data_IF_581484818998
#
_entry.id   IF_581484818998
#
_cell.length_a   1.000
_cell.length_b   1.000
_cell.length_c   1.000
_cell.angle_alpha   90.00
_cell.angle_beta   90.00
_cell.angle_gamma   90.00
#
_symmetry.space_group_name_H-M   'P 1'
#
loop_
_entity.id
_entity.type
_entity.pdbx_description
1 polymer ?
#
# COMPACT_ATOMS: atom_id res chain seq x y z
N UNK A 1 22.98 27.30 10.55
CA UNK A 1 22.30 26.17 11.46
C UNK A 1 21.96 25.54 10.74
N UNK A 2 22.64 24.03 10.30
CA UNK A 2 21.90 22.71 9.80
C UNK A 2 20.59 22.04 10.32
N UNK A 3 19.85 22.46 9.49
CA UNK A 3 18.48 21.32 10.46
C UNK A 3 18.81 19.95 9.99
N UNK A 4 18.71 18.89 11.12
CA UNK A 4 19.14 17.88 10.73
C UNK A 4 17.69 17.15 10.76
N UNK A 5 17.64 15.90 10.36
CA UNK A 5 16.39 15.39 10.44
C UNK A 5 16.73 14.26 10.89
N UNK A 6 15.98 14.06 12.32
CA UNK A 6 16.32 12.41 13.07
C UNK A 6 15.35 11.82 12.58
N UNK A 7 15.23 10.40 12.66
CA UNK A 7 14.51 9.42 12.45
C UNK A 7 15.18 8.09 12.46
N UNK A 8 14.61 7.36 13.13
CA UNK A 8 14.95 5.48 13.72
C UNK A 8 16.75 5.25 14.16
N UNK A 9 17.03 6.17 15.22
CA UNK A 9 18.25 6.80 15.58
C UNK A 9 18.92 7.54 14.71
N UNK A 10 19.06 7.50 13.49
CA UNK A 10 20.21 8.47 12.58
C UNK A 10 19.72 10.15 12.40
N UNK A 11 20.67 10.59 12.28
CA UNK A 11 20.69 11.89 11.96
C UNK A 11 21.13 12.44 10.48
N UNK A 12 19.84 12.69 9.68
CA UNK A 12 20.09 13.30 8.00
C UNK A 12 20.22 14.61 7.91
N UNK A 13 20.69 15.23 7.27
CA UNK A 13 20.77 16.69 6.22
C UNK A 13 19.56 16.39 5.39
N UNK A 14 18.90 17.16 5.57
CA UNK A 14 17.29 17.55 4.50
C UNK A 14 17.52 17.71 2.93
N UNK A 15 18.97 17.87 3.09
CA UNK A 15 19.54 17.74 1.21
C UNK A 15 19.76 16.53 0.69
N UNK A 16 20.31 15.44 1.87
CA UNK A 16 20.49 13.92 1.38
C UNK A 16 19.62 13.03 1.68
N UNK A 17 18.51 13.40 2.45
CA UNK A 17 17.31 12.57 2.79
C UNK A 17 16.09 12.38 1.51
N UNK A 18 16.73 11.76 0.94
CA UNK A 18 15.87 11.56 -0.44
C UNK A 18 15.69 9.87 -0.34
N UNK A 19 14.40 9.81 -0.94
CA UNK A 19 14.23 8.32 -1.19
C UNK A 19 14.75 7.65 -1.90
N UNK A 20 15.17 6.58 -2.45
CA UNK A 20 16.35 5.84 -3.01
C UNK A 20 15.94 4.99 -4.18
N UNK A 21 14.62 5.09 -4.55
CA UNK A 21 13.35 5.15 -5.40
C UNK A 21 13.38 6.00 -6.37
N UNK A 22 12.62 7.04 -5.68
CA UNK A 22 11.86 8.11 -6.65
C UNK A 22 12.53 9.39 -6.33
N UNK A 23 13.98 9.33 -5.78
CA UNK A 23 14.98 10.39 -5.42
C UNK A 23 14.52 11.62 -4.96
N UNK A 24 12.91 11.50 -4.37
CA UNK A 24 12.19 12.80 -3.87
C UNK A 24 13.05 13.13 -2.42
N UNK A 25 13.21 14.32 -2.15
CA UNK A 25 13.44 14.71 -0.74
C UNK A 25 11.95 14.58 0.62
N UNK A 26 12.14 14.08 1.29
CA UNK A 26 11.76 13.24 2.11
C UNK A 26 11.50 14.39 3.40
N UNK A 27 11.74 15.24 3.16
CA UNK A 27 11.69 16.56 4.08
C UNK A 27 10.54 16.72 5.00
N UNK A 28 9.82 16.86 6.01
CA UNK A 28 8.58 16.95 6.90
C UNK A 28 7.93 15.44 6.08
N UNK A 29 7.85 14.61 5.41
CA UNK A 29 7.22 13.74 4.97
C UNK A 29 7.49 12.24 5.21
N UNK A 30 6.58 11.55 5.59
CA UNK A 30 6.51 9.99 6.62
C UNK A 30 7.78 8.91 5.45
N UNK A 31 8.40 8.54 6.53
CA UNK A 31 9.68 7.49 5.44
C UNK A 31 10.07 6.27 6.48
N UNK A 32 10.46 5.33 5.21
CA UNK A 32 11.10 4.29 5.89
C UNK A 32 12.39 3.99 5.83
N UNK A 33 13.28 3.63 6.47
CA UNK A 33 14.34 2.60 6.30
C UNK A 33 14.59 0.89 6.52
N UNK A 34 14.87 0.90 5.24
CA UNK A 34 15.09 -0.61 5.13
C UNK A 34 16.38 -1.66 5.98
N UNK A 35 16.65 -2.53 6.34
CA UNK A 35 17.97 -3.13 7.26
C UNK A 35 19.14 -2.91 5.95
N UNK A 36 19.05 -2.10 5.17
CA UNK A 36 20.33 -1.64 4.33
C UNK A 36 20.26 -0.80 4.86
N UNK A 37 20.10 0.21 5.49
CA UNK A 37 20.13 1.56 5.69
C UNK A 37 19.90 2.48 4.63
N UNK A 38 19.40 1.48 3.36
CA UNK A 38 18.85 3.09 2.35
C UNK A 38 17.07 2.89 2.76
N UNK A 39 17.28 4.87 2.52
CA UNK A 39 15.82 4.98 2.92
C UNK A 39 14.78 5.16 1.94
N UNK A 40 13.74 4.75 2.07
CA UNK A 40 12.48 5.20 1.06
C UNK A 40 11.32 6.07 1.67
N UNK A 41 10.59 6.47 1.07
CA UNK A 41 9.92 7.14 0.99
C UNK A 41 8.44 5.94 1.57
N UNK A 42 7.29 6.14 2.33
CA UNK A 42 6.41 5.35 2.78
C UNK A 42 6.03 4.93 1.64
N UNK A 43 5.88 5.85 0.83
CA UNK A 43 4.55 5.24 -0.98
C UNK A 43 5.40 4.43 -1.49
N UNK A 44 6.64 4.29 -1.90
CA UNK A 44 7.66 3.25 -2.62
C UNK A 44 8.09 2.53 -1.51
N UNK A 45 8.21 2.06 -0.46
CA UNK A 45 8.09 1.10 0.83
C UNK A 45 6.85 0.33 0.47
N UNK A 46 5.63 0.84 0.68
CA UNK A 46 4.60 0.23 0.79
C UNK A 46 4.33 -0.29 -0.97
N UNK A 47 4.63 0.40 -1.87
CA UNK A 47 5.03 -0.45 -3.53
C UNK A 47 5.69 -1.68 -3.54
N UNK A 48 6.84 -1.83 -2.48
CA UNK A 48 7.63 -3.00 -2.76
C UNK A 48 6.74 -3.68 -2.16
N UNK A 49 6.76 -3.74 -0.48
CA UNK A 49 6.15 -4.43 0.05
C UNK A 49 4.31 -5.27 0.29
N UNK A 50 3.73 -4.22 -0.60
CA UNK A 50 2.15 -4.23 -0.14
C UNK A 50 2.18 -5.45 -1.48
N UNK A 51 0.65 -6.04 -1.07
CA UNK A 51 -0.06 -7.04 -1.82
C UNK A 51 -0.03 -6.71 -2.94
N UNK A 52 -0.31 -7.01 -4.15
CA UNK A 52 -0.82 -6.85 -5.62
C UNK A 52 -1.85 -7.21 -5.54
N UNK A 53 -2.69 -6.70 -5.72
CA UNK A 53 -4.05 -6.99 -6.62
C UNK A 53 -4.34 -8.10 -7.65
N UNK A 54 -4.67 -9.19 -7.58
CA UNK A 54 -4.24 -10.17 -8.70
C UNK A 54 -5.42 -9.57 -9.86
N UNK A 55 -6.62 -8.82 -9.96
CA UNK A 55 -7.23 -8.12 -10.73
C UNK A 55 -6.55 -7.37 -11.36
N UNK A 56 -6.29 -6.53 -10.88
CA UNK A 56 -5.56 -4.81 -11.37
C UNK A 56 -4.12 -4.67 -11.76
N UNK A 57 -3.34 -5.88 -10.80
CA UNK A 57 -1.72 -6.22 -10.75
C UNK A 57 -1.49 -5.13 -9.99
N UNK A 58 -2.22 -4.49 -9.25
CA UNK A 58 -1.51 -3.13 -8.45
C UNK A 58 -1.38 -3.09 -7.40
N UNK A 59 -0.27 -2.52 -6.69
CA UNK A 59 -0.06 -2.82 -5.24
C UNK A 59 -1.10 -2.28 -4.32
N UNK A 60 -1.41 -2.56 -3.52
CA UNK A 60 -2.85 -2.29 -1.93
C UNK A 60 -2.18 -1.63 -1.42
N UNK A 61 -2.26 -0.55 -1.36
CA UNK A 61 -1.36 0.79 -0.39
C UNK A 61 -2.76 1.25 0.64
N UNK A 62 -2.19 1.50 1.83
CA UNK A 62 -3.01 1.94 2.71
C UNK A 62 -3.75 3.40 1.91
N UNK A 63 -4.63 3.85 2.34
CA UNK A 63 -4.72 5.71 1.93
C UNK A 63 -4.49 6.64 2.96
N UNK A 64 -3.56 7.97 2.09
CA UNK A 64 -3.01 8.60 3.06
C UNK A 64 -4.04 9.30 4.36
N UNK A 65 -3.19 8.94 5.43
CA UNK A 65 -3.93 9.03 6.84
C UNK A 65 -4.77 8.02 7.22
N UNK A 66 -4.56 6.74 6.92
CA UNK A 66 -4.87 5.38 7.64
C UNK A 66 -3.78 4.57 8.32
N UNK A 67 -4.00 4.41 9.72
CA UNK A 67 -2.61 3.26 9.30
C UNK A 67 -2.95 2.08 8.99
N UNK A 68 -4.58 1.89 8.79
CA UNK A 68 -4.63 0.09 8.45
C UNK A 68 -4.65 0.40 6.66
N UNK A 69 -4.25 -0.85 5.97
CA UNK A 69 -4.67 -1.09 4.77
C UNK A 69 -5.78 -2.32 4.62
N UNK A 70 -6.70 -1.56 4.20
CA UNK A 70 -7.75 -2.58 3.46
C UNK A 70 -7.78 -3.25 2.42
N UNK A 71 -7.99 -4.63 2.28
CA UNK A 71 -7.71 -5.27 1.54
C UNK A 71 -8.84 -6.50 1.29
N UNK A 72 -8.77 -7.54 0.16
CA UNK A 72 -9.91 -8.52 0.57
C UNK A 72 -9.12 -9.42 0.31
N UNK A 73 -9.17 -10.28 0.94
CA UNK A 73 -8.56 -11.78 0.72
C UNK A 73 -9.47 -13.01 0.32
N UNK A 74 -9.38 -13.17 -0.71
CA UNK A 74 -10.40 -14.30 -1.41
C UNK A 74 -9.03 -15.63 -1.76
N UNK A 75 -9.79 -16.53 -1.83
CA UNK A 75 -9.21 -17.49 -2.71
C UNK A 75 -7.77 -17.70 -2.67
N UNK A 76 -7.26 -16.97 -1.49
CA UNK A 76 -5.58 -17.25 -1.54
C UNK A 76 -4.89 -16.06 -2.09
N UNK A 77 -6.00 -15.02 -2.55
CA UNK A 77 -5.65 -13.81 -3.40
C UNK A 77 -5.95 -13.09 -2.80
N UNK A 78 -5.15 -11.81 -2.96
CA UNK A 78 -5.48 -10.10 -2.27
C UNK A 78 -5.83 -9.24 -3.25
N UNK A 79 -7.44 -8.61 -3.08
CA UNK A 79 -7.39 -7.70 -3.97
C UNK A 79 -7.85 -6.50 -3.34
N UNK A 80 -7.80 -5.31 -4.14
CA UNK A 80 -8.64 -4.36 -3.58
C UNK A 80 -10.03 -3.89 -3.46
N UNK A 81 -10.34 -3.33 -2.08
CA UNK A 81 -12.22 -3.21 -1.63
C UNK A 81 -13.13 -3.32 -3.20
N UNK A 82 -12.49 -1.85 -4.11
CA UNK A 82 -12.68 -1.40 -5.62
C UNK A 82 -12.61 -2.21 -6.59
N UNK A 83 -12.02 -3.32 -6.55
CA UNK A 83 -11.07 -4.89 -7.61
C UNK A 83 -11.99 -5.89 -7.04
N UNK A 84 -12.75 -6.15 -6.18
CA UNK A 84 -13.51 -7.24 -5.94
C UNK A 84 -14.66 -6.97 -5.87
N UNK A 85 -15.44 -6.70 -6.99
CA UNK A 85 -16.60 -6.74 -8.01
C UNK A 85 -16.57 -8.28 -8.82
N UNK A 86 -17.88 -8.52 -8.72
CA UNK A 86 -18.78 -9.43 -9.56
C UNK A 86 -18.62 -9.44 -10.68
N UNK A 87 -17.83 -9.91 -12.01
CA UNK A 87 -17.10 -9.41 -12.99
C UNK A 87 -18.96 -9.65 -14.23
N UNK A 88 -20.07 -10.00 -13.71
CA UNK A 88 -21.14 -10.71 -13.98
C UNK A 88 -22.19 -9.43 -13.55
N UNK A 89 -22.26 -8.98 -12.47
CA UNK A 89 -22.88 -8.53 -11.91
C UNK A 89 -22.77 -6.70 -11.25
N UNK A 90 -21.56 -6.58 -11.62
CA UNK A 90 -20.84 -5.32 -11.03
C UNK A 90 -20.39 -4.57 -9.87
N UNK A 91 -21.31 -5.88 -8.83
CA UNK A 91 -21.99 -5.61 -7.63
C UNK A 91 -20.40 -5.76 -6.62
N UNK A 92 -19.91 -4.78 -5.41
CA UNK A 92 -18.66 -4.64 -4.83
C UNK A 92 -19.13 -5.79 -3.60
N UNK A 93 -18.44 -6.86 -3.60
CA UNK A 93 -18.47 -8.58 -2.58
C UNK A 93 -18.05 -7.89 -1.30
N UNK A 94 -19.07 -7.59 -0.54
CA UNK A 94 -18.69 -7.75 0.79
C UNK A 94 -18.87 -9.16 2.03
N UNK A 95 -18.49 -9.24 3.31
CA UNK A 95 -19.00 -10.22 3.63
C UNK A 95 -20.32 -10.15 4.23
N UNK A 96 -21.38 -8.63 4.40
CA UNK A 96 -22.34 -8.52 4.72
C UNK A 96 -23.25 -9.34 3.95
N UNK A 97 -24.36 -9.59 4.65
CA UNK A 97 -25.35 -10.77 4.42
C UNK A 97 -25.81 -9.97 3.33
N UNK A 98 -25.88 -10.17 2.27
CA UNK A 98 -26.98 -9.04 1.17
C UNK A 98 -25.94 -8.93 -0.24
N UNK A 99 -24.82 -8.81 0.24
CA UNK A 99 -24.16 -8.48 -0.99
C UNK A 99 -22.97 -9.41 -1.91
N UNK A 100 -23.69 -10.80 -1.08
CA UNK A 100 -22.58 -12.15 -1.82
C UNK A 100 -23.78 -12.57 -3.37
N UNK A 101 -22.81 -11.85 -4.47
CA UNK A 101 -23.27 -12.91 -5.48
C UNK A 101 -22.56 -14.22 -5.62
N UNK A 102 -23.40 -15.13 -4.74
CA UNK A 102 -23.16 -16.78 -5.34
C UNK A 102 -23.20 -16.62 -6.53
N UNK A 103 -22.20 -17.28 -7.41
CA UNK A 103 -21.80 -17.52 -8.43
C UNK A 103 -23.27 -19.43 -8.51
N UNK A 104 -24.29 -18.75 -8.77
CA UNK A 104 -25.15 -19.82 -8.88
C UNK A 104 -24.89 -20.65 -10.32
N UNK A 105 -25.22 -22.03 -10.37
CA UNK A 105 -24.41 -22.34 -11.63
C UNK A 105 -23.01 -22.83 -11.90
N UNK A 106 -22.78 -24.32 -11.45
CA UNK A 106 -21.49 -24.72 -12.15
C UNK A 106 -21.48 -24.67 -13.79
N UNK A 107 -20.79 -24.96 -14.32
CA UNK A 107 -20.33 -25.77 -15.54
C UNK A 107 -18.70 -26.11 -15.57
#
# INVERSE_FOLDING_TARGET
MDMILQAAEKSYHPSCFRCEKCRCSLDGRPFTMDGEEKVYCVDDYHKLFAPRCAKCCKAILPVLGRDETVRVVAMEKDYHVDCYICEFCGLQLTDEPGKRCFPMQGH
#
